data_IF_050119644359
#
_entry.id   IF_050119644359
#
_cell.length_a   1.000
_cell.length_b   1.000
_cell.length_c   1.000
_cell.angle_alpha   90.00
_cell.angle_beta   90.00
_cell.angle_gamma   90.00
#
_symmetry.space_group_name_H-M   'P 1'
#
loop_
_entity.id
_entity.type
_entity.pdbx_description
1 polymer ?
#
# COMPACT_ATOMS: atom_id res chain seq x y z
N UNK A 1 -15.25 16.34 -5.64
CA UNK A 1 -14.33 16.35 -4.78
C UNK A 1 -12.66 15.88 -5.72
N UNK A 2 -11.64 16.78 -4.97
CA UNK A 2 -10.49 16.68 -6.22
C UNK A 2 -9.88 15.29 -5.81
N UNK A 3 -9.76 14.49 -6.41
CA UNK A 3 -9.02 12.96 -6.50
C UNK A 3 -7.43 13.09 -5.93
N UNK A 4 -7.01 12.58 -4.93
CA UNK A 4 -5.84 12.69 -4.19
C UNK A 4 -4.68 12.68 -5.26
N UNK A 5 -3.17 13.19 -4.94
CA UNK A 5 -2.32 13.18 -5.68
C UNK A 5 -2.06 11.43 -5.50
N UNK A 6 -1.24 11.54 -6.69
CA UNK A 6 -0.14 9.95 -6.45
C UNK A 6 0.61 9.89 -5.03
N UNK A 7 1.15 11.00 -4.53
CA UNK A 7 1.99 11.34 -3.09
C UNK A 7 0.93 11.34 -2.46
N UNK A 8 -0.36 11.68 -2.00
CA UNK A 8 -1.09 11.84 -0.81
C UNK A 8 -1.65 10.25 -0.75
N UNK A 9 -2.29 9.42 -1.93
CA UNK A 9 -2.64 8.17 -1.92
C UNK A 9 -1.86 7.11 -1.64
N UNK A 10 -0.82 7.38 -1.93
CA UNK A 10 0.61 6.57 -1.43
C UNK A 10 0.49 6.69 0.14
N UNK A 11 0.65 7.48 0.82
CA UNK A 11 0.76 8.12 2.32
C UNK A 11 -0.75 7.67 3.14
N UNK A 12 -2.06 7.45 2.47
CA UNK A 12 -3.02 7.09 2.61
C UNK A 12 -2.67 5.28 3.01
N UNK A 13 -2.21 4.90 1.81
CA UNK A 13 -2.04 3.13 1.34
C UNK A 13 -0.78 3.06 2.77
N UNK A 14 0.19 3.55 3.00
CA UNK A 14 0.69 3.16 3.85
C UNK A 14 0.48 2.96 5.28
N UNK A 15 -0.45 4.37 5.69
CA UNK A 15 -0.63 4.79 6.76
C UNK A 15 -2.21 3.32 7.40
N UNK A 16 -2.83 3.40 6.26
CA UNK A 16 -4.11 2.36 6.35
C UNK A 16 -3.99 1.10 6.18
N UNK A 17 -2.58 0.73 5.39
CA UNK A 17 -2.44 -0.92 5.15
C UNK A 17 -1.21 -1.13 6.37
N UNK A 18 -0.63 -0.60 7.05
CA UNK A 18 0.07 -0.52 8.41
C UNK A 18 -0.46 -0.64 9.78
N UNK A 19 -1.46 -0.24 9.67
CA UNK A 19 -2.69 0.12 10.61
C UNK A 19 -2.88 -1.50 11.23
N UNK A 20 -2.84 -1.15 13.01
CA UNK A 20 -3.09 -2.47 13.90
C UNK A 20 -4.65 -3.30 13.00
N UNK A 21 -5.32 -2.58 13.05
CA UNK A 21 -6.72 -3.32 12.57
C UNK A 21 -6.44 -4.05 10.87
N UNK A 22 -5.82 -3.70 10.01
CA UNK A 22 -5.41 -4.15 8.52
C UNK A 22 -4.17 -4.98 9.01
N UNK A 23 -3.81 -5.47 9.72
CA UNK A 23 -2.40 -6.40 9.94
C UNK A 23 -2.88 -7.50 10.41
N UNK A 24 -4.11 -7.01 11.47
CA UNK A 24 -5.04 -7.96 12.14
C UNK A 24 -5.77 -8.66 11.64
N UNK A 25 -6.28 -8.11 10.21
CA UNK A 25 -7.08 -8.52 9.38
C UNK A 25 -6.37 -9.43 8.46
N UNK A 26 -4.94 -8.60 7.76
CA UNK A 26 -4.50 -9.87 6.89
C UNK A 26 -4.02 -10.76 7.44
N UNK A 27 -3.46 -10.90 8.90
CA UNK A 27 -3.03 -12.33 9.66
C UNK A 27 -4.02 -13.24 9.51
N UNK A 28 -5.00 -12.77 9.80
CA UNK A 28 -6.27 -13.57 9.63
C UNK A 28 -6.51 -14.34 8.33
N UNK A 29 -6.39 -13.49 7.07
CA UNK A 29 -6.32 -14.42 5.81
C UNK A 29 -5.66 -14.90 5.36
N UNK A 30 -4.03 -14.53 6.15
CA UNK A 30 -3.16 -15.54 5.39
C UNK A 30 -3.43 -17.18 6.19
N UNK A 31 -3.67 -17.20 7.73
CA UNK A 31 -4.41 -18.10 8.39
C UNK A 31 -5.95 -18.97 7.51
N UNK A 32 -6.24 -18.33 7.36
CA UNK A 32 -7.89 -19.01 7.19
C UNK A 32 -7.77 -19.26 5.08
N UNK A 33 -6.75 -18.59 4.45
CA UNK A 33 -7.09 -18.53 3.03
C UNK A 33 -7.08 -20.57 2.88
N UNK A 34 -6.67 -20.80 3.25
CA UNK A 34 -6.28 -22.21 2.62
C UNK A 34 -8.22 -22.79 3.06
N UNK A 35 -8.64 -22.71 4.16
CA UNK A 35 -9.74 -23.26 4.32
C UNK A 35 -10.91 -22.39 3.62
N UNK A 36 -10.83 -21.08 3.13
CA UNK A 36 -11.99 -20.05 2.77
C UNK A 36 -11.31 -19.19 1.41
N UNK A 37 -10.96 -20.08 0.10
CA UNK A 37 -10.06 -19.81 -1.05
C UNK A 37 -11.21 -18.71 -1.46
N UNK A 38 -12.41 -18.81 -1.85
CA UNK A 38 -12.87 -17.53 -2.36
C UNK A 38 -12.87 -16.11 -1.54
N UNK A 39 -12.90 -16.20 0.22
CA UNK A 39 -12.81 -14.95 0.80
C UNK A 39 -11.32 -14.69 0.61
N UNK A 40 -10.09 -15.57 0.51
CA UNK A 40 -8.97 -14.97 -0.14
C UNK A 40 -9.20 -14.35 -1.20
N UNK A 41 -9.28 -14.89 -2.55
CA UNK A 41 -9.61 -14.03 -3.83
C UNK A 41 -10.59 -12.50 -3.51
N UNK A 42 -11.34 -12.91 -2.59
CA UNK A 42 -12.33 -11.59 -2.62
C UNK A 42 -11.14 -10.42 -2.13
N UNK A 43 -10.86 -10.65 -1.21
CA UNK A 43 -9.72 -9.89 -0.17
C UNK A 43 -8.59 -9.46 -1.39
N UNK A 44 -8.55 -10.07 -2.01
CA UNK A 44 -7.00 -9.66 -2.85
C UNK A 44 -7.56 -8.64 -3.93
N UNK A 45 -8.83 -9.17 -4.19
CA UNK A 45 -9.36 -8.28 -5.36
C UNK A 45 -9.76 -6.79 -4.87
N UNK A 46 -10.34 -6.77 -3.57
CA UNK A 46 -11.03 -5.84 -2.47
C UNK A 46 -10.14 -4.75 -2.29
N UNK A 47 -9.20 -5.53 -1.72
CA UNK A 47 -7.54 -4.93 -1.51
C UNK A 47 -6.67 -4.16 -2.20
N UNK A 48 -5.81 -5.09 -2.24
CA UNK A 48 -4.56 -5.00 -2.82
C UNK A 48 -4.89 -4.69 -4.44
N UNK A 49 -5.46 -5.68 -5.20
CA UNK A 49 -5.66 -5.37 -6.87
C UNK A 49 -6.42 -3.68 -6.75
N UNK A 50 -7.41 -3.32 -6.16
CA UNK A 50 -7.75 -2.20 -6.22
C UNK A 50 -6.98 -0.66 -5.59
N UNK A 51 -6.07 -0.83 -4.61
CA UNK A 51 -4.76 0.26 -4.68
C UNK A 51 -4.25 -0.09 -5.92
N UNK A 52 -3.20 -1.31 -6.12
CA UNK A 52 -2.22 -0.92 -7.91
C UNK A 52 -3.36 -0.41 -8.91
N UNK A 53 -4.57 -0.74 -8.75
CA UNK A 53 -5.32 0.07 -9.87
C UNK A 53 -5.67 1.74 -9.68
N UNK A 54 -5.76 2.37 -8.43
CA UNK A 54 -5.83 3.39 -7.99
C UNK A 54 -4.63 4.26 -7.91
N UNK A 55 -3.53 3.35 -7.81
CA UNK A 55 -1.82 4.11 -7.80
C UNK A 55 -1.57 4.24 -9.17
N UNK A 56 -2.17 3.17 -10.45
CA UNK A 56 -2.02 2.98 -11.93
C UNK A 56 -2.30 4.58 -12.40
N UNK A 57 -3.63 4.76 -12.16
CA UNK A 57 -4.44 5.82 -12.76
C UNK A 57 -3.93 7.46 -12.18
N UNK A 58 -3.00 7.45 -10.98
CA UNK A 58 -2.54 8.87 -10.76
C UNK A 58 -1.14 8.34 -11.01
N UNK A 59 -0.19 7.83 -12.04
CA UNK A 59 0.95 7.42 -12.68
C UNK A 59 0.83 8.54 -13.79
N UNK A 60 2.10 9.45 -13.99
CA UNK A 60 2.04 10.65 -14.94
C UNK A 60 1.84 9.87 -16.47
N UNK A 61 2.11 8.29 -16.64
CA UNK A 61 2.11 7.57 -17.77
C UNK A 61 1.15 6.50 -16.92
N UNK A 62 0.31 5.77 -17.35
CA UNK A 62 -0.70 4.49 -16.45
C UNK A 62 0.64 3.01 -16.97
N UNK A 63 1.45 2.42 -16.34
CA UNK A 63 1.81 1.33 -16.40
C UNK A 63 1.58 0.14 -14.98
N UNK A 64 0.97 -0.86 -15.14
CA UNK A 64 0.71 -1.34 -13.94
C UNK A 64 1.94 -2.25 -13.40
N UNK A 65 3.24 -2.56 -14.30
CA UNK A 65 4.13 -3.29 -13.76
C UNK A 65 4.58 -1.87 -12.68
N UNK A 66 4.94 -0.25 -12.58
CA UNK A 66 5.15 0.58 -11.99
C UNK A 66 4.26 0.68 -10.77
N UNK A 67 2.85 0.69 -11.31
CA UNK A 67 2.44 0.47 -10.13
C UNK A 67 2.12 -0.29 -9.08
N UNK A 68 2.37 -1.91 -9.78
CA UNK A 68 2.58 -2.50 -9.16
C UNK A 68 4.00 -2.81 -7.81
N UNK A 69 5.32 -2.14 -8.86
CA UNK A 69 6.52 -2.11 -7.82
C UNK A 69 6.74 -1.11 -7.20
N UNK A 70 5.51 -0.01 -7.15
CA UNK A 70 5.24 1.18 -6.20
C UNK A 70 4.14 0.72 -4.59
N UNK A 71 3.08 -0.45 -5.24
CA UNK A 71 2.55 -0.66 -4.18
C UNK A 71 3.38 -1.75 -3.36
N UNK A 72 4.30 -2.33 -4.04
CA UNK A 72 5.05 -3.51 -2.95
C UNK A 72 6.50 -2.58 -2.14
N UNK A 73 6.34 -1.50 -2.52
CA UNK A 73 7.73 -0.21 -2.13
C UNK A 73 6.90 0.14 -0.93
N UNK A 74 5.63 0.51 -0.94
CA UNK A 74 5.07 1.35 -0.16
C UNK A 74 4.61 -0.13 1.22
N UNK A 75 4.79 -1.23 0.87
CA UNK A 75 4.45 -2.18 2.14
C UNK A 75 6.15 -2.74 2.81
N UNK A 76 6.86 -3.33 1.76
CA UNK A 76 7.93 -3.23 2.33
C UNK A 76 8.46 -4.04 3.27
N UNK A 77 9.37 -3.73 4.12
CA UNK A 77 10.23 -4.51 5.15
C UNK A 77 9.49 -3.47 6.50
N UNK A 78 8.67 -2.40 6.52
CA UNK A 78 8.03 -1.72 7.64
C UNK A 78 6.39 -2.85 7.54
N UNK A 79 6.01 -2.82 6.65
CA UNK A 79 4.48 -3.93 6.69
C UNK A 79 5.13 -5.41 7.17
N UNK A 80 6.07 -5.93 6.93
CA UNK A 80 6.47 -7.56 7.73
C UNK A 80 6.58 -7.21 8.82
N UNK A 81 7.74 -6.56 9.08
CA UNK A 81 8.01 -6.02 10.55
C UNK A 81 6.61 -6.08 11.02
N UNK A 82 5.63 -5.69 10.90
CA UNK A 82 4.44 -4.74 11.69
C UNK A 82 3.57 -6.65 11.48
N UNK A 83 3.20 -7.50 10.43
CA UNK A 83 3.09 -8.91 10.27
C UNK A 83 3.63 -9.08 11.78
N UNK A 84 4.53 -9.29 12.05
CA UNK A 84 5.54 -9.94 12.97
C UNK A 84 5.82 -9.69 14.07
N UNK A 85 4.78 -8.52 14.53
CA UNK A 85 4.53 -7.31 15.91
C UNK A 85 5.64 -6.78 16.70
N UNK A 86 6.76 -6.83 15.79
CA UNK A 86 7.87 -6.24 15.78
C UNK A 86 8.57 -4.88 15.65
N UNK A 87 7.08 -3.68 15.34
CA UNK A 87 6.99 -2.52 14.90
C UNK A 87 5.66 -1.95 15.44
N UNK A 88 5.85 -0.78 16.04
CA UNK A 88 3.98 -0.19 16.13
C UNK A 88 4.15 0.76 14.72
N UNK A 89 2.20 0.83 14.52
CA UNK A 89 1.98 1.50 13.60
C UNK A 89 2.38 2.68 12.96
N UNK A 90 2.79 3.28 12.33
CA UNK A 90 3.28 4.48 11.53
C UNK A 90 2.46 5.77 11.76
N UNK A 91 2.87 6.84 12.31
CA UNK A 91 2.44 8.16 12.13
C UNK A 91 2.38 8.20 10.79
N UNK A 92 0.91 9.82 10.90
CA UNK A 92 0.86 10.39 9.34
C UNK A 92 1.88 10.87 8.67
N UNK A 93 2.96 11.57 9.90
CA UNK A 93 4.37 11.54 9.15
C UNK A 93 5.40 10.94 8.60
N UNK A 94 5.28 9.54 9.34
CA UNK A 94 5.81 8.09 8.86
C UNK A 94 5.47 7.80 7.94
N UNK A 95 4.43 7.72 7.37
CA UNK A 95 3.48 7.22 6.55
C UNK A 95 4.07 7.73 5.51
N UNK A 96 3.38 9.37 5.30
CA UNK A 96 4.48 10.39 4.25
C UNK A 96 5.09 10.27 3.77
N UNK A 97 6.66 9.75 5.35
CA UNK A 97 8.14 9.45 5.02
C UNK A 97 8.53 9.01 4.44
N UNK A 98 7.91 7.32 4.25
CA UNK A 98 7.67 6.70 3.68
C UNK A 98 7.24 6.15 2.44
N UNK A 99 6.27 6.71 1.83
CA UNK A 99 5.48 7.03 0.48
C UNK A 99 6.43 7.85 -0.33
N UNK A 100 7.27 9.30 0.13
CA UNK A 100 7.81 9.82 -0.45
C UNK A 100 9.12 9.13 -1.46
N UNK A 101 9.66 8.35 0.07
CA UNK A 101 11.32 7.93 -0.64
C UNK A 101 10.38 6.27 -1.31
N UNK A 102 9.45 5.46 -1.05
CA UNK A 102 8.61 4.44 -2.53
C UNK A 102 8.90 5.75 -4.05
N UNK A 103 8.64 6.79 -3.73
CA UNK A 103 8.44 7.22 -5.11
C UNK A 103 9.63 7.83 -5.57
N UNK A 104 10.72 8.25 -4.87
CA UNK A 104 12.01 8.37 -5.18
C UNK A 104 12.50 7.33 -5.96
N UNK A 105 12.30 6.23 -5.15
CA UNK A 105 12.90 5.01 -5.75
C UNK A 105 13.07 4.80 -7.39
N UNK A 106 11.11 4.98 -7.65
CA UNK A 106 10.78 4.50 -9.25
C UNK A 106 11.03 5.97 -9.52
N UNK A 107 11.69 6.78 -9.14
CA UNK A 107 11.79 8.88 -10.01
C UNK A 107 10.44 8.71 -10.18
N UNK A 108 9.56 8.42 -9.28
CA UNK A 108 8.28 9.04 -9.94
C UNK A 108 7.79 10.34 -8.69
N UNK A 109 8.93 11.16 -8.50
CA UNK A 109 8.75 12.71 -7.83
C UNK A 109 7.91 13.34 -8.45
N UNK A 110 7.04 14.14 -8.24
CA UNK A 110 6.34 15.30 -8.40
C UNK A 110 7.49 16.16 -8.84
N UNK A 111 7.48 16.81 -10.29
CA UNK A 111 8.30 18.02 -9.77
C UNK A 111 7.68 18.78 -9.42
N UNK A 112 8.02 19.83 -8.30
CA UNK A 112 7.41 20.64 -8.09
C UNK A 112 7.90 21.95 -8.37
N UNK A 113 6.42 22.11 -9.61
CA UNK A 113 6.41 23.62 -10.62
C UNK A 113 6.11 24.53 -9.21
#
# INVERSE_FOLDING_TARGET
MIADTLAELAAKIVLTLHSDEAIGLHRLMITEAHSFPDLAKRFYRDGPQAYITALNERLPEPDTAQAQALFTLLLGEPHRQRLLGLRAAPSRATAAAHARAALAQLSLTEVIG
#
